data_IF_425876911799
#
_entry.id   IF_425876911799
#
_cell.length_a   1.000
_cell.length_b   1.000
_cell.length_c   1.000
_cell.angle_alpha   90.00
_cell.angle_beta   90.00
_cell.angle_gamma   90.00
#
_symmetry.space_group_name_H-M   'P 1'
#
loop_
_entity.id
_entity.type
_entity.pdbx_description
1 polymer ?
#
# COMPACT_ATOMS: atom_id res chain seq x y z
N UNK A 1 -0.67 -3.70 20.51
CA UNK A 1 -2.12 -3.87 19.98
C UNK A 1 -3.16 -3.13 21.40
N UNK A 2 -4.41 -3.09 20.55
CA UNK A 2 -5.14 -2.07 21.51
C UNK A 2 -6.08 -3.05 22.46
N UNK A 3 -7.18 -2.22 23.21
CA UNK A 3 -7.74 -2.91 23.80
C UNK A 3 -8.65 -4.06 23.27
N UNK A 4 -9.12 -4.11 22.10
CA UNK A 4 -9.88 -4.25 21.09
C UNK A 4 -9.17 -5.32 20.71
N UNK A 5 -7.72 -4.90 20.00
CA UNK A 5 -6.94 -6.62 19.33
C UNK A 5 -6.71 -7.53 20.62
N UNK A 6 -7.08 -6.80 22.06
CA UNK A 6 -6.70 -8.08 23.11
C UNK A 6 -7.86 -8.65 23.12
N UNK A 7 -8.97 -8.38 23.43
CA UNK A 7 -10.59 -9.02 23.46
C UNK A 7 -10.58 -9.69 22.01
N UNK A 8 -10.07 -9.20 20.98
CA UNK A 8 -10.54 -10.20 19.50
C UNK A 8 -9.38 -11.55 19.62
N UNK A 9 -7.80 -11.24 20.38
CA UNK A 9 -7.52 -12.67 20.80
C UNK A 9 -7.50 -13.38 21.45
N UNK A 10 -8.78 -13.34 22.15
CA UNK A 10 -9.18 -14.10 23.35
C UNK A 10 -10.17 -14.84 22.59
N UNK A 11 -10.83 -14.11 21.45
CA UNK A 11 -12.34 -14.82 20.98
C UNK A 11 -11.90 -16.75 20.53
N UNK A 12 -12.96 -17.78 21.02
CA UNK A 12 -12.36 -18.45 20.01
C UNK A 12 -12.84 -18.30 18.07
N UNK A 13 -12.36 -18.95 17.23
CA UNK A 13 -11.76 -19.04 16.04
C UNK A 13 -13.83 -18.48 15.57
N UNK A 14 -14.71 -18.99 15.76
CA UNK A 14 -16.10 -18.71 15.44
C UNK A 14 -16.51 -17.35 15.73
N UNK A 15 -15.65 -17.21 16.80
CA UNK A 15 -16.13 -15.56 17.80
C UNK A 15 -15.46 -14.76 17.28
N UNK A 16 -14.34 -15.22 16.24
CA UNK A 16 -13.27 -14.07 15.63
C UNK A 16 -13.42 -14.04 14.09
N UNK A 17 -14.49 -15.23 13.26
CA UNK A 17 -15.10 -14.82 12.46
C UNK A 17 -16.38 -14.05 12.79
N UNK A 18 -17.04 -14.08 13.26
CA UNK A 18 -18.28 -13.09 13.61
C UNK A 18 -17.93 -11.70 14.08
N UNK A 19 -16.65 -11.42 15.02
CA UNK A 19 -16.23 -10.10 15.11
C UNK A 19 -15.50 -9.41 13.61
N UNK A 20 -15.06 -9.99 12.88
CA UNK A 20 -14.61 -9.77 11.31
C UNK A 20 -15.91 -9.44 10.45
N UNK A 21 -16.68 -10.61 10.49
CA UNK A 21 -18.03 -10.33 9.82
C UNK A 21 -18.45 -8.83 10.30
N UNK A 22 -18.85 -8.52 11.77
CA UNK A 22 -19.80 -7.77 12.22
C UNK A 22 -18.93 -6.26 11.76
N UNK A 23 -17.32 -6.13 11.72
CA UNK A 23 -16.36 -5.16 11.03
C UNK A 23 -16.97 -5.13 9.90
N UNK A 24 -16.75 -6.10 9.23
CA UNK A 24 -17.13 -6.23 7.29
C UNK A 24 -18.55 -5.45 7.58
N UNK A 25 -19.38 -5.75 8.47
CA UNK A 25 -20.64 -4.68 7.87
C UNK A 25 -20.31 -3.48 7.91
N UNK A 26 -19.44 -3.04 9.00
CA UNK A 26 -19.50 -1.34 8.83
C UNK A 26 -18.42 -0.68 8.30
N UNK A 27 -17.65 -1.77 7.39
CA UNK A 27 -16.21 -1.31 5.99
C UNK A 27 -17.38 -1.42 4.79
N UNK A 28 -18.34 -2.74 4.67
CA UNK A 28 -19.80 -2.42 3.61
C UNK A 28 -20.03 -1.11 3.54
N UNK A 29 -20.83 -0.53 4.70
CA UNK A 29 -21.74 0.13 4.39
C UNK A 29 -20.82 1.70 3.78
N UNK A 30 -19.50 1.78 4.90
CA UNK A 30 -19.05 2.80 4.50
C UNK A 30 -18.29 2.74 3.14
N UNK A 31 -18.07 2.15 2.48
CA UNK A 31 -17.37 1.78 1.43
C UNK A 31 -18.28 1.17 -0.18
N UNK A 32 -19.50 0.79 0.09
CA UNK A 32 -20.54 0.87 -0.78
C UNK A 32 -21.31 0.90 -0.85
N UNK A 33 -22.21 1.88 0.33
CA UNK A 33 -23.41 2.50 1.13
C UNK A 33 -23.81 3.64 -0.77
N UNK A 34 -24.87 4.51 -0.02
CA UNK A 34 -25.33 5.39 -0.69
C UNK A 34 -24.65 5.97 -1.72
N UNK A 35 -24.65 6.10 -2.85
CA UNK A 35 -24.34 7.38 -3.83
C UNK A 35 -23.05 5.71 -4.86
N UNK A 36 -22.30 4.80 -4.03
CA UNK A 36 -21.47 3.92 -4.62
C UNK A 36 -21.59 3.57 -6.33
N UNK A 37 -22.88 3.20 -6.61
CA UNK A 37 -23.21 2.75 -7.46
C UNK A 37 -22.70 3.83 -8.85
N UNK A 38 -23.60 5.67 -8.51
CA UNK A 38 -23.02 6.48 -9.48
C UNK A 38 -21.55 6.89 -9.66
N UNK A 39 -20.67 6.55 -8.23
CA UNK A 39 -19.10 6.64 -8.84
C UNK A 39 -19.30 5.65 -10.00
N UNK A 40 -19.48 4.41 -9.32
CA UNK A 40 -19.08 3.43 -10.58
C UNK A 40 -18.96 3.91 -11.95
N UNK A 41 -20.33 4.58 -12.27
CA UNK A 41 -20.74 4.50 -13.35
C UNK A 41 -20.00 5.98 -13.84
N UNK A 42 -19.59 6.80 -12.90
CA UNK A 42 -19.31 8.15 -13.54
C UNK A 42 -17.83 7.68 -13.83
N UNK A 43 -16.94 6.60 -12.74
CA UNK A 43 -14.99 6.30 -13.20
C UNK A 43 -15.66 5.54 -14.37
N UNK A 44 -16.94 4.79 -14.60
CA UNK A 44 -16.35 4.12 -16.06
C UNK A 44 -16.59 4.63 -17.06
N UNK A 45 -17.87 5.81 -16.89
CA UNK A 45 -18.21 6.52 -18.34
C UNK A 45 -16.97 7.06 -19.05
N UNK A 46 -15.40 7.62 -17.99
CA UNK A 46 -14.67 8.27 -18.27
C UNK A 46 -13.28 7.30 -18.74
N UNK A 47 -13.45 5.68 -18.66
CA UNK A 47 -12.35 4.85 -18.93
C UNK A 47 -11.81 4.97 -20.27
N UNK A 48 -12.79 5.47 -21.27
CA UNK A 48 -12.59 5.81 -22.87
C UNK A 48 -12.20 7.07 -22.94
N UNK A 49 -12.37 7.81 -22.03
CA UNK A 49 -11.94 9.31 -22.59
C UNK A 49 -10.85 9.56 -23.17
N UNK A 50 -10.92 10.47 -24.49
CA UNK A 50 -9.54 10.74 -25.44
C UNK A 50 -8.16 11.42 -24.76
N UNK A 51 -7.54 12.28 -25.32
CA UNK A 51 -6.45 12.78 -24.73
C UNK A 51 -7.09 14.57 -24.69
N UNK A 52 -7.85 14.55 -25.66
CA UNK A 52 -8.50 16.10 -25.26
C UNK A 52 -9.62 16.03 -23.90
N UNK A 53 -10.68 15.36 -23.81
CA UNK A 53 -11.47 14.90 -22.86
C UNK A 53 -10.91 14.88 -21.37
N UNK A 54 -9.57 13.94 -21.47
CA UNK A 54 -8.77 14.31 -20.50
C UNK A 54 -7.95 15.16 -19.77
N UNK A 55 -7.60 15.88 -20.92
CA UNK A 55 -7.05 17.37 -20.37
C UNK A 55 -8.02 18.50 -19.91
N UNK A 56 -9.15 18.51 -20.79
CA UNK A 56 -10.23 19.38 -20.41
C UNK A 56 -11.06 19.30 -18.93
N UNK A 57 -10.67 17.44 -18.87
CA UNK A 57 -11.39 17.31 -17.47
C UNK A 57 -10.54 17.70 -16.38
N UNK A 58 -9.19 17.30 -16.91
CA UNK A 58 -8.31 17.09 -15.62
C UNK A 58 -7.84 19.20 -15.60
N UNK A 59 -8.24 19.93 -16.04
CA UNK A 59 -7.62 20.97 -16.01
C UNK A 59 -8.83 21.90 -15.26
N UNK A 60 -10.09 21.37 -15.53
CA UNK A 60 -11.17 22.14 -14.81
C UNK A 60 -11.32 21.46 -13.32
N UNK A 61 -10.65 20.56 -13.58
CA UNK A 61 -10.86 19.59 -11.88
C UNK A 61 -9.87 20.55 -11.19
N UNK A 62 -8.43 20.46 -11.59
CA UNK A 62 -7.39 20.61 -10.66
C UNK A 62 -7.71 22.39 -10.11
N UNK A 63 -8.36 23.14 -11.56
CA UNK A 63 -9.03 24.68 -11.22
C UNK A 63 -9.49 24.84 -9.79
N UNK A 64 -10.27 24.32 -9.76
CA UNK A 64 -11.87 23.82 -8.16
C UNK A 64 -10.94 23.41 -7.27
N UNK A 65 -10.55 21.92 -7.33
CA UNK A 65 -9.21 21.59 -6.35
C UNK A 65 -8.07 22.34 -5.82
N UNK A 66 -7.48 23.28 -6.62
CA UNK A 66 -6.70 24.41 -6.14
C UNK A 66 -7.73 25.27 -5.47
N UNK A 67 -8.27 26.18 -5.85
CA UNK A 67 -8.99 27.25 -5.29
C UNK A 67 -9.70 26.73 -3.95
N UNK A 68 -10.03 25.70 -3.83
CA UNK A 68 -10.83 24.83 -2.56
C UNK A 68 -9.95 24.64 -1.69
N UNK A 69 -8.68 24.11 -2.25
CA UNK A 69 -7.57 23.82 -1.44
C UNK A 69 -7.02 25.36 -0.37
N UNK A 70 -7.34 26.60 -1.11
CA UNK A 70 -6.91 27.77 -0.23
C UNK A 70 -7.80 27.70 0.71
N UNK A 71 -8.94 27.39 1.28
CA UNK A 71 -9.24 27.01 2.21
C UNK A 71 -8.76 25.85 3.49
N UNK A 72 -8.16 25.56 3.08
CA UNK A 72 -6.99 24.96 4.27
C UNK A 72 -6.17 26.43 5.28
N UNK A 73 -6.25 25.91 6.38
CA UNK A 73 -5.58 26.83 7.32
C UNK A 73 -3.37 26.64 6.70
N UNK A 74 -3.15 26.16 6.03
CA UNK A 74 -1.66 25.53 6.04
C UNK A 74 -1.24 26.37 4.38
N UNK A 75 -2.66 26.25 3.57
CA UNK A 75 -2.32 26.85 2.47
C UNK A 75 -2.27 28.06 2.61
N UNK A 76 -3.77 28.84 3.09
CA UNK A 76 -4.35 29.92 3.17
C UNK A 76 -2.80 30.74 4.03
N UNK A 77 -2.11 30.68 4.74
CA UNK A 77 -1.45 31.22 5.21
C UNK A 77 0.55 31.06 4.71
N UNK A 78 0.79 30.13 4.05
CA UNK A 78 1.80 29.69 3.46
C UNK A 78 2.36 29.99 2.29
N UNK A 79 1.18 29.94 1.62
CA UNK A 79 1.29 30.58 0.25
C UNK A 79 1.41 32.32 0.04
N UNK A 80 2.40 32.78 -0.77
CA UNK A 80 2.63 33.79 -1.31
C UNK A 80 1.22 34.68 -1.39
N UNK A 81 1.14 35.91 -2.45
CA UNK A 81 -0.46 36.12 -2.81
C UNK A 81 -0.07 35.67 -4.57
N UNK A 82 0.87 35.91 -5.11
CA UNK A 82 1.29 34.98 -6.20
C UNK A 82 0.76 33.48 -6.54
N UNK A 83 1.45 32.94 -5.22
CA UNK A 83 1.12 31.43 -5.32
C UNK A 83 -0.42 31.16 -5.14
N UNK A 84 -1.27 31.93 -3.98
CA UNK A 84 -2.39 31.63 -3.85
C UNK A 84 -3.24 32.17 -5.73
N UNK A 85 -2.79 33.27 -5.92
CA UNK A 85 -3.50 33.79 -7.65
C UNK A 85 -2.99 32.52 -8.84
N UNK A 86 -2.13 31.90 -8.86
CA UNK A 86 -1.70 31.02 -9.22
C UNK A 86 -2.24 29.46 -9.18
N UNK A 87 -2.60 29.24 -7.78
CA UNK A 87 -3.70 28.05 -7.53
C UNK A 87 -5.33 28.64 -7.71
N UNK A 88 -5.53 29.88 -7.37
CA UNK A 88 -6.84 30.21 -8.12
C UNK A 88 -7.08 30.36 -9.57
N UNK A 89 -6.02 30.18 -10.48
CA UNK A 89 -5.88 30.27 -11.97
C UNK A 89 -5.07 28.53 -12.34
N UNK A 90 -5.13 27.64 -11.63
CA UNK A 90 -4.86 26.67 -12.14
C UNK A 90 -3.61 25.93 -12.42
N UNK A 91 -2.94 27.13 -11.70
CA UNK A 91 -1.44 26.86 -12.82
C UNK A 91 -0.42 26.32 -11.37
N UNK A 92 -0.68 24.93 -11.53
CA UNK A 92 -0.18 24.23 -10.99
C UNK A 92 1.54 24.04 -10.42
N UNK A 93 2.55 24.13 -11.63
CA UNK A 93 3.94 24.82 -11.70
C UNK A 93 4.61 25.57 -10.88
N UNK A 94 3.87 26.98 -10.84
CA UNK A 94 3.66 27.68 -10.04
C UNK A 94 4.07 27.93 -8.40
N UNK A 95 3.42 26.41 -8.00
CA UNK A 95 3.18 26.21 -6.50
C UNK A 95 4.05 25.29 -5.90
N UNK A 96 4.86 25.35 -4.68
CA UNK A 96 5.57 25.05 -4.06
C UNK A 96 5.59 23.06 -3.96
N UNK A 97 6.48 22.83 -3.96
CA UNK A 97 6.44 21.32 -3.28
C UNK A 97 6.28 20.88 -2.07
N UNK A 98 5.18 20.01 -1.91
CA UNK A 98 4.77 19.77 -0.25
C UNK A 98 5.63 18.42 0.28
N UNK A 99 6.45 18.83 1.05
CA UNK A 99 7.20 17.60 1.89
C UNK A 99 6.26 17.05 3.21
N UNK A 100 6.57 15.64 3.49
CA UNK A 100 5.62 14.65 4.53
C UNK A 100 6.27 15.42 5.65
N UNK A 101 6.66 16.02 5.81
CA UNK A 101 7.32 16.60 7.29
C UNK A 101 6.27 17.78 8.23
N UNK A 102 5.67 18.65 6.63
CA UNK A 102 5.15 19.35 7.07
C UNK A 102 3.41 19.06 7.48
N UNK A 103 3.13 17.64 6.70
CA UNK A 103 1.60 17.65 7.00
C UNK A 103 2.05 16.42 8.65
N UNK A 104 2.83 15.90 8.84
CA UNK A 104 2.91 15.31 10.28
C UNK A 104 3.24 16.32 11.34
N UNK A 105 4.07 17.31 11.18
CA UNK A 105 3.70 18.24 12.41
C UNK A 105 2.61 18.84 12.68
N UNK A 106 1.59 19.09 11.87
CA UNK A 106 0.39 19.40 11.71
C UNK A 106 -0.72 19.15 10.83
N UNK A 107 -1.11 17.83 11.36
CA UNK A 107 -2.28 17.17 9.67
C UNK A 107 -3.43 18.16 9.87
N UNK A 108 -3.97 18.74 11.21
CA UNK A 108 -5.25 19.22 10.99
C UNK A 108 -5.17 20.72 10.16
N UNK A 109 -3.99 21.30 9.87
CA UNK A 109 -3.84 22.61 9.33
C UNK A 109 -4.07 22.19 8.33
N UNK A 110 -4.01 21.26 7.28
CA UNK A 110 -4.40 20.72 5.67
C UNK A 110 -5.53 20.25 5.48
N UNK A 111 -6.60 20.71 6.61
CA UNK A 111 -8.31 20.24 6.81
C UNK A 111 -8.55 21.29 6.05
N UNK A 112 -9.32 21.18 4.80
CA UNK A 112 -10.82 22.54 4.69
C UNK A 112 -11.63 22.91 5.51
N UNK A 113 -11.41 23.91 5.68
CA UNK A 113 -12.37 24.58 6.62
C UNK A 113 -14.10 24.55 6.53
N UNK A 114 -14.47 24.89 5.30
CA UNK A 114 -15.49 24.81 4.63
C UNK A 114 -15.92 23.40 4.35
N UNK A 115 -15.44 22.39 4.23
CA UNK A 115 -16.10 20.70 4.17
C UNK A 115 -16.47 20.70 5.58
N UNK A 116 -17.21 19.94 6.12
CA UNK A 116 -17.77 19.71 7.46
C UNK A 116 -18.22 17.78 7.38
N UNK A 117 -17.61 17.09 6.79
CA UNK A 117 -18.05 15.55 6.70
C UNK A 117 -18.94 15.15 7.90
N UNK A 118 -19.92 14.53 7.55
CA UNK A 118 -21.27 14.03 8.48
C UNK A 118 -20.27 12.65 9.12
N UNK A 119 -19.77 12.26 8.80
CA UNK A 119 -18.87 11.05 8.89
C UNK A 119 -17.34 11.17 8.76
N UNK A 120 -16.56 10.71 9.78
CA UNK A 120 -14.82 11.16 9.02
C UNK A 120 -14.24 9.83 9.34
N UNK A 121 -13.41 9.48 8.77
CA UNK A 121 -12.51 8.15 9.08
C UNK A 121 -10.84 8.97 9.32
N UNK A 122 -10.62 8.62 10.30
CA UNK A 122 -8.93 8.74 10.44
C UNK A 122 -7.66 7.65 10.42
N UNK A 123 -7.29 7.65 9.57
CA UNK A 123 -6.26 6.60 9.00
C UNK A 123 -4.77 6.95 9.31
N UNK A 124 -3.89 6.54 9.60
CA UNK A 124 -2.38 6.27 9.90
C UNK A 124 -1.80 5.91 8.76
N UNK A 125 -0.02 6.18 8.36
CA UNK A 125 0.57 5.66 7.25
C UNK A 125 1.38 4.71 8.44
N UNK A 126 2.01 4.00 7.65
CA UNK A 126 2.49 2.76 8.51
C UNK A 126 3.86 3.32 8.41
N UNK A 127 4.55 4.44 8.23
CA UNK A 127 5.61 5.07 8.41
C UNK A 127 6.65 4.02 8.72
N UNK A 128 7.25 4.24 7.58
CA UNK A 128 9.02 3.51 7.67
C UNK A 128 9.86 4.26 8.83
N UNK A 129 9.54 5.09 8.79
CA UNK A 129 10.57 6.27 9.93
C UNK A 129 9.56 6.02 11.27
N UNK A 130 8.92 5.41 11.73
CA UNK A 130 8.05 5.28 12.88
C UNK A 130 7.40 6.69 13.44
N UNK A 131 7.43 7.97 12.59
CA UNK A 131 6.35 8.94 12.38
C UNK A 131 5.17 8.51 11.32
N UNK A 132 4.42 8.27 11.44
CA UNK A 132 2.86 8.12 10.67
C UNK A 132 2.51 9.60 10.66
N UNK A 133 1.60 9.71 9.30
CA UNK A 133 1.00 10.60 8.85
C UNK A 133 -0.63 10.12 9.22
N UNK A 134 -1.12 11.30 9.85
CA UNK A 134 -2.05 11.27 9.69
C UNK A 134 -3.44 11.83 8.71
N UNK A 135 -3.99 11.02 8.19
CA UNK A 135 -4.88 11.17 7.05
C UNK A 135 -6.48 11.09 7.43
N UNK A 136 -6.83 12.27 6.97
CA UNK A 136 -8.35 11.98 7.16
C UNK A 136 -9.57 12.33 5.72
N UNK A 137 -10.63 11.33 5.75
CA UNK A 137 -11.13 10.92 4.95
C UNK A 137 -12.99 11.36 5.20
N UNK A 138 -13.36 12.07 4.90
CA UNK A 138 -14.57 12.18 4.43
C UNK A 138 -15.30 10.46 3.72
N UNK A 139 -16.75 9.77 4.10
CA UNK A 139 -16.84 8.81 3.78
C UNK A 139 -17.03 8.83 2.02
N UNK A 140 -17.40 9.74 1.37
CA UNK A 140 -17.64 10.24 -0.20
C UNK A 140 -15.86 9.82 -0.93
N UNK A 141 -15.00 10.27 0.13
CA UNK A 141 -13.75 10.20 -0.81
C UNK A 141 -13.27 8.35 -0.29
N UNK A 142 -13.74 8.14 0.77
CA UNK A 142 -13.37 6.15 1.08
C UNK A 142 -14.44 5.67 -0.59
N UNK A 143 -15.68 5.75 -0.60
CA UNK A 143 -16.54 5.01 -1.46
C UNK A 143 -16.00 5.75 -2.99
N UNK A 144 -15.23 6.56 -3.72
CA UNK A 144 -14.54 7.35 -4.42
C UNK A 144 -13.40 6.58 -4.39
N UNK A 145 -12.73 6.01 -3.71
CA UNK A 145 -11.41 5.31 -3.65
C UNK A 145 -11.89 3.89 -3.85
N UNK A 146 -12.98 3.19 -3.93
CA UNK A 146 -13.74 1.95 -3.98
C UNK A 146 -14.16 2.30 -5.39
N UNK A 147 -14.38 2.81 -5.80
CA UNK A 147 -15.61 3.04 -7.20
C UNK A 147 -14.40 2.84 -8.13
N UNK A 148 -13.47 3.38 -8.10
CA UNK A 148 -12.35 3.89 -9.23
C UNK A 148 -11.32 2.33 -8.97
N UNK A 149 -11.12 1.61 -7.68
CA UNK A 149 -10.41 0.25 -7.54
C UNK A 149 -11.74 -0.59 -8.71
N UNK A 150 -12.89 -0.38 -8.18
CA UNK A 150 -13.87 -1.33 -8.93
C UNK A 150 -14.01 -1.46 -10.21
N UNK A 151 -14.58 0.03 -10.56
CA UNK A 151 -13.91 0.25 -12.61
C UNK A 151 -12.39 -0.16 -12.64
N UNK A 152 -11.20 0.12 -12.83
CA UNK A 152 -10.00 -0.20 -13.00
C UNK A 152 -8.84 -0.76 -12.87
N UNK A 153 -9.12 -1.14 -10.99
CA UNK A 153 -8.24 -2.41 -10.45
C UNK A 153 -9.09 -4.11 -10.63
N UNK A 154 -10.28 -3.75 -10.16
CA UNK A 154 -10.83 -5.25 -10.32
C UNK A 154 -11.58 -5.14 -11.34
N UNK A 155 -11.58 -4.08 -12.25
CA UNK A 155 -12.53 -4.51 -13.24
C UNK A 155 -12.26 -4.61 -14.49
N UNK A 156 -10.55 -3.99 -14.64
CA UNK A 156 -9.83 -4.41 -15.61
C UNK A 156 -9.18 -5.77 -16.02
N UNK A 157 -8.79 -6.40 -14.28
CA UNK A 157 -8.91 -7.50 -13.82
C UNK A 157 -9.57 -8.77 -14.30
N UNK A 158 -11.14 -8.24 -14.70
CA UNK A 158 -12.06 -9.21 -14.63
C UNK A 158 -13.12 -9.66 -13.79
N UNK A 159 -12.53 -8.66 -12.84
CA UNK A 159 -13.07 -9.44 -11.48
C UNK A 159 -14.11 -8.12 -10.75
N UNK A 160 -14.60 -8.55 -9.04
CA UNK A 160 -15.12 -7.22 -8.39
C UNK A 160 -15.25 -7.42 -6.82
N UNK A 161 -15.32 -6.57 -6.39
CA UNK A 161 -15.64 -6.74 -4.99
C UNK A 161 -16.78 -7.25 -4.71
N UNK A 162 -17.68 -7.51 -5.30
CA UNK A 162 -19.31 -8.41 -5.14
C UNK A 162 -18.83 -9.87 -5.42
N UNK A 163 -17.67 -10.42 -5.94
CA UNK A 163 -17.32 -11.66 -6.14
C UNK A 163 -16.44 -12.07 -4.72
N UNK A 164 -16.25 -13.41 -4.41
CA UNK A 164 -15.81 -13.99 -3.32
C UNK A 164 -14.31 -13.89 -3.79
N UNK A 165 -13.36 -12.83 -2.49
CA UNK A 165 -11.86 -12.79 -2.52
C UNK A 165 -11.02 -13.38 -1.91
N UNK A 166 -9.57 -13.31 -1.76
CA UNK A 166 -9.24 -13.64 -0.72
C UNK A 166 -7.90 -12.52 -0.38
N UNK A 167 -7.58 -12.32 0.96
CA UNK A 167 -6.84 -11.02 0.88
C UNK A 167 -5.46 -11.40 1.85
N UNK A 168 -4.32 -10.86 1.61
CA UNK A 168 -2.92 -10.36 2.56
C UNK A 168 -2.79 -9.21 2.59
N UNK A 169 -2.78 -8.98 3.62
CA UNK A 169 -3.08 -7.35 4.01
C UNK A 169 -1.85 -7.37 5.31
N UNK A 170 -1.10 -6.15 6.05
CA UNK A 170 -0.55 -6.09 7.72
C UNK A 170 -1.71 -6.45 8.68
N UNK A 171 -2.69 -6.54 8.55
CA UNK A 171 -3.75 -7.52 9.62
C UNK A 171 -2.87 -8.53 9.97
N UNK A 172 -2.84 -8.54 11.48
CA UNK A 172 -2.60 -9.99 12.45
C UNK A 172 -3.93 -10.47 12.45
N UNK A 173 -4.36 -11.50 10.92
CA UNK A 173 -5.39 -12.31 11.30
C UNK A 173 -5.39 -13.29 12.37
N UNK A 174 -4.55 -13.81 12.88
CA UNK A 174 -3.87 -15.22 13.44
C UNK A 174 -2.78 -13.88 14.28
N UNK A 175 -2.60 -13.89 15.86
CA UNK A 175 -1.54 -12.85 16.88
C UNK A 175 -1.06 -13.57 17.10
N UNK A 176 -1.31 -15.17 17.76
CA UNK A 176 -0.17 -16.04 17.94
C UNK A 176 -0.01 -16.64 16.89
N UNK A 177 1.89 -16.26 16.94
CA UNK A 177 3.09 -17.00 16.26
C UNK A 177 3.13 -18.03 16.10
N UNK A 178 2.84 -19.16 16.90
CA UNK A 178 3.06 -20.87 17.39
C UNK A 178 1.51 -21.64 17.56
N UNK A 179 0.90 -20.47 16.90
CA UNK A 179 -0.97 -21.19 16.30
C UNK A 179 -0.66 -22.31 15.54
N UNK A 180 -1.87 -23.30 15.45
CA UNK A 180 -1.96 -24.42 14.62
C UNK A 180 -2.88 -23.70 13.72
N UNK A 181 -3.41 -22.79 13.97
CA UNK A 181 -4.15 -21.96 12.71
C UNK A 181 -5.61 -22.47 13.47
N UNK A 182 -6.95 -21.97 12.61
CA UNK A 182 -6.96 -21.56 10.42
C UNK A 182 -5.63 -20.41 10.73
N UNK A 183 -5.27 -20.34 9.87
CA UNK A 183 -4.46 -19.22 9.53
C UNK A 183 -5.65 -18.18 8.61
N UNK A 184 -7.08 -18.15 8.50
CA UNK A 184 -7.67 -17.14 8.22
C UNK A 184 -8.91 -16.77 8.75
N UNK A 185 -9.30 -15.56 8.63
CA UNK A 185 -10.86 -15.37 8.83
C UNK A 185 -11.58 -14.51 8.32
N UNK A 186 -13.15 -15.49 8.12
CA UNK A 186 -13.62 -14.85 7.25
C UNK A 186 -14.68 -13.87 7.11
N UNK A 187 -15.10 -12.87 6.30
CA UNK A 187 -15.74 -11.75 6.64
C UNK A 187 -16.95 -12.30 5.53
N UNK A 188 -18.02 -12.51 6.19
CA UNK A 188 -19.17 -13.18 5.36
C UNK A 188 -19.93 -12.03 4.39
N UNK A 189 -19.96 -10.47 4.81
CA UNK A 189 -21.29 -9.62 4.26
C UNK A 189 -20.07 -8.98 2.93
N UNK A 190 -19.02 -9.06 2.86
CA UNK A 190 -18.20 -8.55 1.48
C UNK A 190 -17.42 -9.79 1.05
N UNK A 191 -17.50 -11.17 1.50
CA UNK A 191 -17.13 -12.63 1.12
C UNK A 191 -16.04 -12.85 0.71
N UNK A 192 -15.13 -12.01 1.68
CA UNK A 192 -13.77 -12.00 1.78
C UNK A 192 -13.20 -12.78 2.95
N UNK A 193 -11.93 -13.28 2.27
CA UNK A 193 -10.88 -14.09 3.15
C UNK A 193 -9.84 -13.63 3.67
N UNK A 194 -9.36 -13.46 4.73
CA UNK A 194 -8.46 -12.19 5.15
C UNK A 194 -7.59 -13.37 5.38
N UNK A 195 -6.06 -13.39 4.88
CA UNK A 195 -4.86 -14.69 5.44
C UNK A 195 -3.98 -14.05 6.03
N UNK A 196 -3.50 -14.60 6.66
CA UNK A 196 -2.25 -14.47 7.84
C UNK A 196 -0.96 -14.47 6.93
N UNK A 197 0.19 -13.48 6.72
CA UNK A 197 1.22 -13.42 6.38
C UNK A 197 1.62 -13.75 7.83
N UNK A 198 1.74 -13.47 8.52
CA UNK A 198 2.76 -14.17 9.50
C UNK A 198 2.98 -15.45 9.76
N UNK A 199 2.32 -16.51 9.28
CA UNK A 199 1.91 -18.17 9.07
C UNK A 199 2.56 -18.58 7.90
N UNK A 200 2.73 -18.34 6.76
CA UNK A 200 2.82 -18.00 5.60
C UNK A 200 4.35 -19.13 5.78
N UNK A 201 4.34 -20.76 5.98
CA UNK A 201 5.35 -21.56 6.29
C UNK A 201 4.99 -22.53 5.16
N UNK A 202 5.58 -24.02 4.94
CA UNK A 202 5.70 -25.21 4.55
C UNK A 202 4.66 -25.82 5.19
N UNK A 203 4.62 -25.96 6.27
CA UNK A 203 3.92 -26.61 7.13
C UNK A 203 2.47 -26.59 7.44
N UNK A 204 2.35 -25.02 7.05
CA UNK A 204 0.67 -24.55 6.99
C UNK A 204 0.09 -23.71 5.78
N UNK A 205 0.63 -24.19 4.60
CA UNK A 205 0.57 -23.76 3.37
C UNK A 205 -1.00 -24.51 3.05
N UNK A 206 -1.23 -25.59 2.77
CA UNK A 206 -2.36 -26.52 2.57
C UNK A 206 -3.62 -25.88 3.23
N UNK A 207 -3.10 -24.97 4.52
CA UNK A 207 -4.47 -24.29 5.16
C UNK A 207 -4.99 -23.13 4.26
N UNK A 208 -4.16 -22.80 3.23
CA UNK A 208 -4.39 -21.45 2.74
C UNK A 208 -5.15 -21.86 1.35
N UNK A 209 -4.72 -23.23 1.16
CA UNK A 209 -5.65 -23.61 -0.64
C UNK A 209 -6.81 -24.13 0.08
N UNK A 210 -7.28 -24.52 1.04
CA UNK A 210 -8.22 -25.51 1.49
C UNK A 210 -8.77 -24.15 1.89
N UNK A 211 -8.56 -23.16 2.42
CA UNK A 211 -9.70 -21.66 2.50
C UNK A 211 -9.73 -21.27 1.25
N UNK A 212 -9.36 -21.26 0.19
CA UNK A 212 -9.77 -21.12 -1.15
C UNK A 212 -10.66 -21.62 -1.22
N UNK A 213 -10.78 -23.22 -1.72
CA UNK A 213 -11.88 -24.06 -1.87
C UNK A 213 -13.34 -23.41 -1.33
N UNK A 214 -12.99 -23.59 0.47
CA UNK A 214 -13.67 -23.35 0.84
C UNK A 214 -15.13 -22.44 1.08
N UNK A 215 -14.22 -21.38 0.64
CA UNK A 215 -15.17 -19.52 0.52
C UNK A 215 -15.39 -19.61 -1.04
N UNK A 216 -14.95 -20.36 -1.79
CA UNK A 216 -15.31 -20.43 -3.37
C UNK A 216 -14.67 -19.17 -3.76
N UNK A 217 -12.99 -19.18 -3.65
CA UNK A 217 -12.52 -17.56 -3.83
C UNK A 217 -12.31 -17.41 -5.40
N UNK A 218 -12.68 -15.99 -5.78
CA UNK A 218 -12.60 -15.94 -7.52
C UNK A 218 -11.68 -15.37 -7.78
N UNK A 219 -11.06 -14.40 -6.71
CA UNK A 219 -9.83 -13.19 -6.54
C UNK A 219 -9.11 -13.27 -5.36
N UNK A 220 -7.64 -13.16 -6.04
CA UNK A 220 -6.81 -12.44 -4.75
C UNK A 220 -6.34 -11.23 -4.83
N UNK A 221 -6.21 -10.11 -3.96
CA UNK A 221 -5.37 -9.15 -3.81
C UNK A 221 -4.81 -8.70 -2.45
N UNK A 222 -3.89 -8.16 -2.81
CA UNK A 222 -3.04 -7.94 -1.78
C UNK A 222 -1.48 -7.71 -1.81
N UNK A 223 -0.35 -7.89 -1.32
CA UNK A 223 0.89 -7.81 -0.85
C UNK A 223 1.48 -9.07 -2.08
N UNK A 224 2.05 -8.79 -2.86
CA UNK A 224 2.57 -9.66 -4.36
C UNK A 224 3.22 -10.32 -3.72
N UNK A 225 4.29 -10.18 -2.77
CA UNK A 225 5.14 -10.84 -2.29
C UNK A 225 4.54 -12.41 -1.08
N UNK A 226 3.69 -12.20 -0.48
CA UNK A 226 3.16 -13.04 0.13
C UNK A 226 2.19 -13.47 -0.77
N UNK A 227 1.75 -13.15 -2.09
CA UNK A 227 1.26 -14.13 -2.81
C UNK A 227 2.29 -15.08 -3.61
N UNK A 228 3.10 -14.41 -4.15
CA UNK A 228 4.32 -15.23 -4.43
C UNK A 228 4.97 -16.15 -3.69
N UNK A 229 5.19 -16.41 -2.15
CA UNK A 229 5.48 -17.23 -1.41
C UNK A 229 4.56 -18.23 -1.00
N UNK A 230 3.31 -17.70 -1.39
CA UNK A 230 2.36 -18.87 -1.49
C UNK A 230 2.17 -19.52 -2.81
N UNK A 231 2.60 -19.15 -3.72
CA UNK A 231 2.67 -19.72 -5.10
C UNK A 231 3.50 -20.62 -4.88
N UNK A 232 5.20 -20.33 -4.38
CA UNK A 232 5.89 -21.46 -4.35
C UNK A 232 5.58 -22.23 -3.36
N UNK A 233 4.80 -21.88 -2.25
CA UNK A 233 4.49 -22.97 -1.67
C UNK A 233 3.51 -24.09 -2.38
N UNK A 234 2.57 -23.67 -2.91
CA UNK A 234 1.60 -24.33 -3.98
C UNK A 234 1.94 -25.08 -4.89
N UNK A 235 3.20 -24.77 -5.38
CA UNK A 235 3.52 -25.53 -6.47
C UNK A 235 4.86 -26.69 -6.20
N UNK A 236 5.31 -25.90 -5.04
CA UNK A 236 6.61 -27.04 -4.31
C UNK A 236 5.75 -28.29 -3.25
N UNK A 237 4.77 -28.14 -2.92
CA UNK A 237 3.71 -29.34 -2.51
C UNK A 237 2.83 -30.01 -2.84
N UNK A 238 2.51 -29.60 -4.54
CA UNK A 238 1.83 -29.80 -4.97
C UNK A 238 -0.38 -29.69 -4.50
N UNK A 239 0.01 -28.48 -3.90
CA UNK A 239 -1.52 -27.94 -3.56
C UNK A 239 -2.10 -27.74 -4.23
N UNK A 240 -3.53 -28.03 -3.96
CA UNK A 240 -4.83 -27.52 -4.96
C UNK A 240 -5.31 -26.38 -4.84
N UNK A 241 -5.43 -25.55 -5.81
CA UNK A 241 -6.62 -24.23 -5.45
C UNK A 241 -7.42 -24.03 -6.41
N UNK A 242 -8.50 -23.56 -5.97
CA UNK A 242 -9.60 -23.26 -6.92
C UNK A 242 -9.73 -23.03 -8.43
N UNK A 243 -10.07 -23.86 -9.51
CA UNK A 243 -10.10 -23.35 -11.01
C UNK A 243 -10.54 -22.33 -11.57
N UNK A 244 -11.93 -21.94 -10.36
CA UNK A 244 -12.46 -20.41 -10.01
C UNK A 244 -11.83 -19.23 -9.92
N UNK A 245 -10.14 -19.37 -9.74
CA UNK A 245 -9.54 -18.10 -9.83
C UNK A 245 -9.35 -17.44 -11.07
N UNK A 246 -9.82 -16.05 -11.09
CA UNK A 246 -10.00 -15.10 -12.33
C UNK A 246 -8.45 -14.39 -12.72
N UNK A 247 -8.53 -14.11 -11.31
CA UNK A 247 -7.21 -12.84 -11.34
C UNK A 247 -6.53 -12.71 -9.51
N UNK A 248 -5.18 -12.17 -9.97
CA UNK A 248 -4.64 -12.10 -8.57
C UNK A 248 -4.27 -10.36 -9.09
N UNK A 249 -4.33 -9.86 -8.00
CA UNK A 249 -4.08 -7.94 -8.19
C UNK A 249 -3.62 -7.50 -7.08
N UNK A 250 -2.30 -7.39 -7.39
CA UNK A 250 -1.48 -7.35 -6.50
C UNK A 250 -1.18 -5.80 -5.86
N UNK A 251 -0.56 -5.39 -4.66
CA UNK A 251 -0.25 -4.16 -4.00
C UNK A 251 1.01 -3.78 -3.73
N UNK A 252 1.58 -2.68 -3.37
CA UNK A 252 2.72 -2.70 -2.23
C UNK A 252 4.15 -3.25 -2.64
N UNK A 253 4.54 -3.88 -3.46
CA UNK A 253 6.06 -4.41 -3.60
C UNK A 253 5.47 -4.43 -5.29
N UNK A 254 6.70 -4.09 -6.02
CA UNK A 254 6.82 -4.26 -7.68
C UNK A 254 6.88 -5.96 -7.49
N UNK A 255 5.86 -6.61 -8.66
CA UNK A 255 5.92 -7.49 -8.98
C UNK A 255 7.56 -7.89 -10.23
N UNK A 256 8.29 -8.89 -10.20
CA UNK A 256 9.36 -8.96 -11.12
C UNK A 256 8.56 -10.11 -12.14
N UNK A 257 9.79 -10.21 -13.59
CA UNK A 257 8.49 -11.01 -14.01
C UNK A 257 8.57 -12.54 -13.39
N UNK A 258 9.72 -12.91 -12.87
CA UNK A 258 9.91 -14.20 -12.43
C UNK A 258 8.42 -14.21 -10.80
N UNK A 259 8.53 -13.72 -10.33
CA UNK A 259 7.31 -13.37 -9.28
C UNK A 259 6.23 -13.83 -10.27
N UNK A 260 5.87 -13.18 -11.04
CA UNK A 260 4.67 -12.98 -12.07
C UNK A 260 4.59 -14.90 -13.05
N UNK A 261 5.48 -15.26 -13.36
CA UNK A 261 5.60 -16.61 -13.89
C UNK A 261 4.98 -17.55 -12.57
N UNK A 262 5.59 -17.39 -11.75
CA UNK A 262 5.28 -18.49 -10.60
C UNK A 262 4.16 -18.06 -9.88
N UNK A 263 3.36 -16.92 -10.17
CA UNK A 263 2.60 -17.03 -9.44
C UNK A 263 1.39 -17.15 -10.60
N UNK A 264 1.54 -16.87 -11.89
CA UNK A 264 0.59 -17.23 -12.65
C UNK A 264 0.56 -18.66 -12.64
N UNK A 265 1.72 -19.74 -13.08
CA UNK A 265 1.20 -21.05 -12.94
C UNK A 265 0.64 -21.55 -11.56
N UNK A 266 0.86 -21.25 -10.46
CA UNK A 266 0.52 -21.75 -9.20
C UNK A 266 -0.90 -21.21 -9.13
N UNK A 267 -1.27 -20.26 -9.53
CA UNK A 267 -3.05 -20.31 -9.58
C UNK A 267 -3.73 -19.88 -10.86
N UNK A 268 -3.40 -20.38 -11.38
CA UNK A 268 -3.70 -20.85 -12.96
C UNK A 268 -4.51 -19.45 -13.44
N UNK A 269 -4.08 -17.84 -13.47
CA UNK A 269 -4.93 -16.99 -13.87
C UNK A 269 -3.75 -15.58 -13.48
N UNK A 270 -4.27 -15.21 -14.65
CA UNK A 270 -3.56 -13.58 -14.65
C UNK A 270 -2.74 -12.78 -13.50
N UNK A 271 -1.88 -11.92 -13.37
CA UNK A 271 -1.43 -10.82 -12.33
C UNK A 271 -1.57 -9.78 -12.65
N UNK A 272 -2.06 -8.93 -11.98
CA UNK A 272 -2.41 -7.08 -12.16
C UNK A 272 -1.58 -6.64 -11.03
N UNK A 273 -1.05 -5.35 -11.19
CA UNK A 273 -0.56 -4.68 -10.88
C UNK A 273 -1.31 -3.34 -10.01
N UNK A 274 -1.28 -3.04 -9.06
CA UNK A 274 -2.04 -1.33 -8.63
C UNK A 274 -0.67 -0.64 -7.67
N UNK A 275 -0.30 0.18 -8.06
CA UNK A 275 0.46 1.40 -7.39
C UNK A 275 -0.40 2.27 -6.91
N UNK A 276 -0.35 2.52 -5.72
CA UNK A 276 -1.25 3.49 -4.59
C UNK A 276 -0.38 4.10 -3.41
N UNK A 277 -0.60 4.48 -2.86
CA UNK A 277 -0.55 4.77 -1.20
C UNK A 277 -0.86 4.73 -0.39
N UNK A 278 -0.52 4.82 0.94
CA UNK A 278 -1.34 4.80 1.91
C UNK A 278 -2.56 6.13 1.95
N UNK A 279 -1.84 7.26 1.92
CA UNK A 279 -2.45 8.33 1.41
C UNK A 279 -3.42 8.29 0.16
N UNK A 280 -3.35 7.20 -0.65
CA UNK A 280 -4.36 7.34 -2.15
C UNK A 280 -4.05 8.04 -2.42
N UNK A 281 -2.82 9.15 -2.62
CA UNK A 281 -2.66 10.44 -3.09
C UNK A 281 -2.24 10.15 -4.84
N UNK A 282 -1.96 8.88 -5.19
CA UNK A 282 -2.21 8.85 -6.35
C UNK A 282 -2.85 7.23 -6.49
N UNK A 283 -3.09 6.94 -8.13
CA UNK A 283 -3.48 5.88 -8.31
C UNK A 283 -3.35 5.27 -9.67
N UNK A 284 -2.64 4.25 -9.96
CA UNK A 284 -1.94 3.61 -10.92
C UNK A 284 -2.50 2.06 -11.44
N UNK A 285 -3.43 1.41 -12.39
CA UNK A 285 -3.70 -0.15 -12.26
C UNK A 285 -3.08 -1.06 -13.33
N UNK A 286 -2.81 -2.34 -13.80
CA UNK A 286 -2.75 -3.00 -15.05
C UNK A 286 -3.53 -3.24 -15.27
N UNK A 287 -3.68 -2.82 -17.01
CA UNK A 287 -4.69 -3.40 -17.83
C UNK A 287 -4.75 -4.59 -18.13
N UNK A 288 -5.52 -4.71 -19.21
CA UNK A 288 -5.29 -6.17 -19.97
C UNK A 288 -4.41 -6.46 -20.86
N UNK A 289 -3.41 -5.41 -21.51
CA UNK A 289 -2.33 -5.52 -21.87
C UNK A 289 -0.58 -5.51 -20.95
N UNK A 290 -0.85 -5.48 -19.91
CA UNK A 290 0.09 -5.47 -18.82
C UNK A 290 0.73 -3.69 -18.63
N UNK A 291 0.00 -2.90 -19.39
CA UNK A 291 0.68 -1.24 -18.83
C UNK A 291 -0.01 -0.75 -17.44
N UNK A 292 0.63 -0.46 -16.68
CA UNK A 292 0.25 0.53 -15.69
C UNK A 292 -0.20 2.20 -16.15
N UNK A 293 -1.62 1.82 -16.01
CA UNK A 293 -1.82 3.60 -16.22
C UNK A 293 -2.21 4.55 -15.00
N UNK A 294 -2.12 5.74 -15.10
CA UNK A 294 -2.66 6.24 -14.03
C UNK A 294 -3.84 6.98 -14.16
N UNK A 295 -4.73 7.13 -13.40
CA UNK A 295 -5.80 7.43 -13.64
C UNK A 295 -5.97 9.19 -13.19
N UNK A 296 -6.12 9.76 -14.34
CA UNK A 296 -5.94 11.03 -14.43
C UNK A 296 -7.09 12.23 -13.02
N UNK A 297 -8.13 11.00 -13.24
CA UNK A 297 -9.24 11.74 -12.30
C UNK A 297 -9.41 11.66 -11.06
N UNK A 298 -8.22 10.68 -10.50
CA UNK A 298 -7.91 10.64 -9.02
C UNK A 298 -6.59 11.57 -9.02
N UNK A 299 -5.34 11.84 -9.73
CA UNK A 299 -4.20 12.92 -9.92
C UNK A 299 -3.81 13.15 -10.38
N UNK A 300 -3.26 14.52 -10.28
CA UNK A 300 -2.71 15.10 -11.45
C UNK A 300 -1.16 14.37 -11.04
N UNK A 301 -0.31 13.66 -11.76
CA UNK A 301 1.28 13.24 -11.55
C UNK A 301 1.84 13.82 -12.20
N UNK A 302 3.39 13.79 -11.51
CA UNK A 302 4.20 14.63 -12.00
C UNK A 302 5.41 13.57 -11.82
N UNK A 303 6.49 13.55 -12.78
CA UNK A 303 7.79 12.97 -12.76
C UNK A 303 8.96 13.70 -12.53
N UNK A 304 9.48 14.24 -11.50
CA UNK A 304 10.30 15.32 -11.39
C UNK A 304 11.68 14.81 -11.47
N UNK A 305 12.57 16.11 -11.73
CA UNK A 305 14.13 15.67 -12.15
C UNK A 305 14.88 16.85 -10.44
N UNK A 306 16.05 16.06 -9.99
CA UNK A 306 16.28 16.71 -8.52
C UNK A 306 15.99 18.45 -8.73
N UNK A 307 16.17 19.12 -9.94
CA UNK A 307 16.48 21.05 -9.86
C UNK A 307 15.20 21.13 -10.01
N UNK A 308 13.39 20.24 -9.97
CA UNK A 308 12.54 20.49 -10.01
C UNK A 308 11.58 20.75 -11.46
N UNK A 309 12.22 20.08 -12.20
CA UNK A 309 12.05 20.57 -13.88
C UNK A 309 11.60 18.75 -14.71
N UNK A 310 10.33 18.77 -15.39
CA UNK A 310 9.75 17.75 -15.39
C UNK A 310 10.49 16.61 -16.09
N UNK A 311 10.52 15.18 -15.81
CA UNK A 311 11.20 14.02 -16.50
C UNK A 311 10.54 13.67 -17.89
N UNK A 312 11.49 13.75 -18.71
CA UNK A 312 11.17 13.27 -20.82
C UNK A 312 10.70 11.83 -20.39
N UNK A 313 9.44 11.01 -21.06
CA UNK A 313 9.19 9.82 -21.07
C UNK A 313 10.64 9.12 -21.25
N UNK A 314 10.82 8.02 -20.70
CA UNK A 314 11.27 6.96 -20.53
C UNK A 314 13.10 7.26 -19.36
N UNK A 315 12.61 8.62 -19.03
CA UNK A 315 13.74 9.17 -18.03
C UNK A 315 13.31 9.16 -16.61
N UNK A 316 13.69 8.34 -15.49
CA UNK A 316 13.38 7.88 -13.93
C UNK A 316 13.34 9.37 -13.10
N UNK A 317 12.41 9.98 -12.88
CA UNK A 317 12.32 10.51 -11.93
C UNK A 317 11.51 10.38 -10.25
N UNK A 318 11.79 11.37 -9.32
CA UNK A 318 10.87 12.01 -7.87
C UNK A 318 9.15 11.77 -8.80
N UNK A 319 8.50 10.74 -7.95
CA UNK A 319 6.98 11.15 -8.48
C UNK A 319 6.72 12.16 -6.94
N UNK A 320 5.80 13.19 -7.70
CA UNK A 320 5.25 14.17 -6.85
C UNK A 320 3.84 14.02 -7.66
N UNK A 321 2.81 14.73 -6.80
CA UNK A 321 1.12 14.21 -6.68
C UNK A 321 0.50 14.92 -6.29
N UNK A 322 -0.45 16.19 -6.71
CA UNK A 322 -1.70 16.51 -6.64
C UNK A 322 -2.91 15.81 -6.52
N UNK A 323 -3.78 15.75 -5.42
CA UNK A 323 -4.48 14.45 -5.49
C UNK A 323 -6.39 15.19 -5.30
N UNK A 324 -6.26 14.82 -6.56
CA UNK A 324 -7.82 15.41 -7.16
C UNK A 324 -9.40 14.81 -6.43
N UNK A 325 -8.95 13.73 -5.98
CA UNK A 325 -10.15 13.23 -5.35
C UNK A 325 -9.86 13.40 -3.98
N UNK A 326 -8.89 13.61 -3.50
CA UNK A 326 -8.35 14.34 -1.36
C UNK A 326 -8.88 15.95 -1.19
N UNK A 327 -10.38 16.27 -1.59
CA UNK A 327 -10.83 17.24 -1.02
C UNK A 327 -10.92 17.43 0.45
N UNK A 328 -10.88 16.86 1.22
CA UNK A 328 -11.22 17.33 2.50
C UNK A 328 -10.03 17.81 3.25
N UNK A 329 -8.97 16.85 2.98
CA UNK A 329 -7.45 17.34 3.09
C UNK A 329 -6.67 17.45 1.67
N UNK A 330 -6.42 18.12 1.22
CA UNK A 330 -5.67 18.52 0.24
C UNK A 330 -4.64 18.19 0.08
N UNK A 331 -3.88 17.02 -0.48
CA UNK A 331 -2.26 17.27 -0.99
C UNK A 331 -2.61 17.94 -2.37
N UNK A 332 -1.08 19.18 -2.55
CA UNK A 332 -1.13 19.68 -3.83
C UNK A 332 0.72 19.11 -3.59
N UNK A 333 0.99 18.86 -4.88
CA UNK A 333 2.45 18.67 -4.99
C UNK A 333 3.07 17.91 -4.69
N UNK A 334 2.37 16.73 -3.59
CA UNK A 334 3.18 15.64 -2.71
C UNK A 334 3.93 14.92 -3.27
N UNK A 335 4.99 15.08 -2.20
CA UNK A 335 6.46 14.13 -2.87
C UNK A 335 6.33 12.84 -1.76
N UNK A 336 5.76 11.93 -3.29
CA UNK A 336 5.08 10.57 -2.97
C UNK A 336 6.54 9.62 -1.85
N UNK A 337 8.20 10.27 -2.22
CA UNK A 337 9.35 9.44 -1.62
C UNK A 337 9.19 8.00 -2.79
N UNK A 338 8.60 7.91 -4.22
CA UNK A 338 8.86 6.57 -4.77
C UNK A 338 9.16 7.66 -5.86
N UNK A 339 10.60 6.83 -6.98
CA UNK A 339 11.12 6.88 -8.24
C UNK A 339 9.88 6.19 -9.11
N UNK A 340 9.57 6.64 -10.51
CA UNK A 340 9.03 6.33 -11.36
C UNK A 340 9.66 6.42 -12.65
N UNK A 341 9.37 6.37 -14.16
CA UNK A 341 9.19 6.42 -15.16
C UNK A 341 7.85 6.91 -16.27
N UNK A 342 8.16 7.83 -16.58
CA UNK A 342 6.60 7.62 -18.16
C UNK A 342 6.95 6.90 -19.17
N UNK A 343 6.22 6.27 -19.69
CA UNK A 343 6.53 5.37 -20.79
C UNK A 343 6.38 6.37 -22.42
N UNK A 344 7.05 6.26 -22.93
CA UNK A 344 6.84 6.54 -24.44
C UNK A 344 5.76 5.95 -25.10
N UNK A 345 5.69 5.33 -25.19
CA UNK A 345 5.09 4.31 -26.01
C UNK A 345 3.35 4.28 -25.29
N UNK A 346 2.28 4.59 -25.64
CA UNK A 346 1.24 4.41 -25.80
C UNK A 346 0.64 2.81 -26.01
N UNK A 347 -0.40 2.52 -24.97
CA UNK A 347 -1.08 1.28 -24.41
C UNK A 347 -1.93 1.07 -25.70
N UNK A 348 -1.41 -0.52 -26.25
CA UNK A 348 -2.39 -1.34 -26.91
C UNK A 348 -4.02 -1.60 -26.31
N UNK A 349 -4.20 -1.52 -25.24
CA UNK A 349 -5.74 -1.39 -24.55
C UNK A 349 -6.60 -0.23 -25.50
N UNK A 350 -6.08 1.14 -25.77
CA UNK A 350 -6.50 2.32 -26.71
C UNK A 350 -6.82 3.21 -25.42
N UNK A 351 -6.72 3.10 -24.42
CA UNK A 351 -7.39 3.81 -23.20
C UNK A 351 -6.22 5.33 -23.33
N UNK A 352 -6.74 6.23 -23.06
CA UNK A 352 -5.50 7.27 -23.34
C UNK A 352 -5.24 8.11 -21.95
N UNK A 353 -5.09 7.17 -20.94
CA UNK A 353 -4.49 7.80 -19.74
C UNK A 353 -2.70 7.49 -19.66
N UNK A 354 -2.33 8.14 -18.73
CA UNK A 354 -0.52 8.33 -19.05
C UNK A 354 -0.42 6.86 -18.56
N UNK A 355 1.10 6.35 -19.12
CA UNK A 355 1.09 5.07 -18.75
C UNK A 355 2.86 4.83 -17.76
N UNK A 356 2.97 4.53 -16.83
CA UNK A 356 4.21 3.98 -16.38
C UNK A 356 4.61 3.24 -16.81
N UNK A 357 5.93 3.03 -17.57
CA UNK A 357 6.84 2.14 -17.57
C UNK A 357 7.51 1.44 -16.73
N UNK A 358 7.66 1.85 -15.48
CA UNK A 358 8.12 1.50 -14.12
C UNK A 358 7.90 2.47 -13.19
N UNK A 359 7.86 1.64 -11.94
CA UNK A 359 7.63 1.94 -10.59
C UNK A 359 8.98 1.46 -9.79
N UNK A 360 9.84 2.11 -9.42
CA UNK A 360 10.75 1.90 -8.62
C UNK A 360 10.75 2.37 -7.56
N UNK A 361 9.73 1.65 -6.76
CA UNK A 361 9.15 1.61 -5.44
C UNK A 361 10.23 1.29 -4.42
N UNK A 362 10.60 1.19 -3.02
CA UNK A 362 11.13 0.89 -1.95
C UNK A 362 11.52 -0.96 -2.11
N UNK A 363 12.29 -0.97 -2.81
CA UNK A 363 12.40 -2.37 -2.28
C UNK A 363 12.81 -2.81 -1.06
N UNK A 364 12.24 -3.49 -0.25
CA UNK A 364 12.43 -4.32 1.29
C UNK A 364 13.25 -5.63 1.08
N UNK A 365 14.31 -6.29 1.92
CA UNK A 365 14.15 -7.81 1.91
C UNK A 365 13.59 -8.15 2.96
N UNK A 366 13.19 -9.87 1.94
CA UNK A 366 12.62 -10.46 2.95
C UNK A 366 13.24 -11.03 4.31
N UNK A 367 12.68 -11.15 5.48
CA UNK A 367 13.57 -12.01 6.13
C UNK A 367 12.69 -13.26 6.65
N UNK A 368 13.47 -14.06 7.09
CA UNK A 368 13.10 -15.16 7.15
C UNK A 368 13.70 -16.11 8.29
N UNK A 369 12.80 -16.40 9.20
CA UNK A 369 12.66 -17.11 10.69
C UNK A 369 13.47 -18.28 10.43
N UNK A 370 13.66 -18.89 12.08
CA UNK A 370 14.37 -20.02 11.88
C UNK A 370 13.25 -21.51 11.79
N UNK A 371 12.04 -21.23 11.58
CA UNK A 371 11.22 -22.21 11.27
C UNK A 371 10.64 -21.74 9.88
N UNK A 372 11.37 -20.96 8.87
CA UNK A 372 10.91 -21.26 7.54
C UNK A 372 9.89 -19.99 7.21
N UNK A 373 8.99 -19.52 8.11
CA UNK A 373 8.68 -18.05 8.06
C UNK A 373 9.17 -17.03 7.38
N UNK A 374 8.59 -16.87 6.15
CA UNK A 374 9.10 -15.69 5.01
C UNK A 374 8.11 -14.13 5.46
N UNK A 375 8.84 -13.27 5.99
CA UNK A 375 7.92 -12.58 6.37
C UNK A 375 8.41 -10.47 5.83
N UNK A 376 7.52 -10.31 4.94
CA UNK A 376 7.80 -8.75 4.46
C UNK A 376 7.22 -7.56 4.67
N UNK A 377 7.76 -6.27 4.38
CA UNK A 377 7.21 -5.06 4.64
C UNK A 377 7.76 -5.31 6.68
N UNK A 378 8.70 -5.66 6.63
CA UNK A 378 9.09 -5.73 7.82
C UNK A 378 9.60 -4.25 8.70
N UNK A 379 9.30 -3.08 8.32
CA UNK A 379 9.29 -1.98 9.19
C UNK A 379 8.21 -1.55 9.60
N UNK A 380 7.29 -2.35 9.17
CA UNK A 380 6.23 -2.44 10.38
C UNK A 380 6.11 -2.07 11.62
N UNK A 381 7.07 -3.19 12.11
CA UNK A 381 7.36 -3.02 13.70
C UNK A 381 7.62 -1.42 14.61
N UNK A 382 7.62 -0.69 13.61
CA UNK A 382 7.72 1.16 13.75
C UNK A 382 6.38 1.28 14.40
N UNK A 383 5.05 1.00 13.48
CA UNK A 383 4.49 1.47 13.76
C UNK A 383 3.84 1.72 15.00
N UNK A 384 2.52 2.86 15.39
CA UNK A 384 2.93 3.39 16.49
C UNK A 384 4.00 3.50 17.61
N UNK A 385 5.28 3.91 17.19
CA UNK A 385 6.57 3.87 18.08
C UNK A 385 6.80 5.37 18.22
N UNK A 386 5.98 6.27 18.71
CA UNK A 386 6.20 7.69 18.84
C UNK A 386 7.59 8.12 19.08
N UNK A 387 7.98 7.52 19.93
CA UNK A 387 10.06 7.87 20.74
C UNK A 387 10.89 7.21 19.56
N UNK A 388 10.14 6.62 17.86
CA UNK A 388 11.14 6.23 17.13
C UNK A 388 11.22 7.40 15.90
N UNK A 389 12.44 8.03 15.67
CA UNK A 389 12.31 9.31 14.29
C UNK A 389 12.69 8.21 12.91
N UNK A 390 13.64 7.67 13.30
CA UNK A 390 13.74 6.32 12.12
C UNK A 390 14.07 5.20 12.55
N UNK A 391 13.94 4.02 11.74
CA UNK A 391 13.98 2.59 12.28
C UNK A 391 14.55 1.83 11.19
N UNK A 392 15.30 0.75 11.65
CA UNK A 392 15.82 0.30 10.33
C UNK A 392 16.42 -1.08 10.94
N UNK A 393 14.95 -2.55 10.50
CA UNK A 393 15.84 -3.73 10.64
C UNK A 393 16.67 -4.43 9.84
N UNK A 394 17.64 -5.37 10.53
CA UNK A 394 18.86 -6.07 9.75
C UNK A 394 18.85 -7.52 10.40
N UNK A 395 18.71 -8.25 9.42
CA UNK A 395 18.59 -9.57 9.96
C UNK A 395 20.23 -10.14 9.37
N UNK A 396 20.50 -10.70 10.72
CA UNK A 396 21.98 -10.87 11.13
C UNK A 396 22.28 -12.54 10.79
N UNK A 397 21.23 -13.19 11.26
CA UNK A 397 21.78 -14.47 10.98
C UNK A 397 19.89 -15.02 11.06
N UNK A 398 19.45 -16.16 10.10
CA UNK A 398 18.28 -17.12 10.75
C UNK A 398 17.38 -16.31 12.24
N UNK A 399 18.54 -16.47 12.99
CA UNK A 399 18.04 -16.57 14.82
C UNK A 399 17.94 -15.01 15.42
N UNK A 400 18.94 -14.04 14.73
CA UNK A 400 19.16 -12.90 15.38
C UNK A 400 18.99 -11.75 14.44
N UNK A 401 18.09 -10.63 14.99
CA UNK A 401 17.50 -9.71 14.58
C UNK A 401 17.90 -8.56 15.22
N UNK A 402 18.45 -7.47 14.24
CA UNK A 402 18.96 -5.95 14.81
C UNK A 402 18.07 -4.80 14.63
N UNK A 403 17.92 -4.37 15.53
CA UNK A 403 16.99 -3.00 15.12
C UNK A 403 17.62 -1.79 15.47
N UNK A 404 18.38 -1.07 13.95
CA UNK A 404 18.67 0.09 14.70
C UNK A 404 17.69 1.63 14.83
N UNK A 405 17.79 1.89 15.58
CA UNK A 405 17.05 3.15 15.92
C UNK A 405 17.16 4.38 16.13
N UNK A 406 16.64 5.74 15.52
CA UNK A 406 17.05 7.08 15.94
C UNK A 406 16.05 7.33 17.09
N UNK A 407 16.17 7.54 18.12
CA UNK A 407 15.53 7.90 19.35
C UNK A 407 15.09 9.27 19.10
N UNK A 408 13.50 9.56 19.96
CA UNK A 408 13.14 10.81 20.56
C UNK A 408 14.12 11.10 21.84
N UNK A 409 14.04 12.54 22.30
CA UNK A 409 14.61 12.82 23.39
C UNK A 409 13.87 11.82 24.88
N UNK A 410 12.64 10.91 24.52
CA UNK A 410 11.75 10.20 25.58
C UNK A 410 11.53 8.37 25.06
N UNK A 411 12.47 8.89 24.74
CA UNK A 411 12.85 6.94 24.10
C UNK A 411 13.33 6.49 25.13
N UNK A 412 12.76 5.17 25.70
CA UNK A 412 12.90 4.51 26.60
C UNK A 412 13.53 3.10 26.77
N UNK A 413 13.66 2.21 28.00
CA UNK A 413 13.48 0.54 27.81
C UNK A 413 12.05 0.10 27.42
N UNK A 414 11.23 0.59 27.71
CA UNK A 414 9.78 -0.02 27.33
C UNK A 414 9.25 0.16 25.67
N UNK A 415 9.84 1.42 25.09
CA UNK A 415 9.91 1.26 23.77
C UNK A 415 11.18 0.56 23.34
N UNK A 416 12.34 -0.14 24.03
CA UNK A 416 13.01 -1.33 23.51
C UNK A 416 12.02 -2.76 23.92
N UNK A 417 11.26 -2.86 24.96
CA UNK A 417 10.80 -4.17 25.10
C UNK A 417 9.24 -3.89 23.86
N UNK A 418 8.94 -3.02 23.56
CA UNK A 418 8.15 -3.31 22.81
C UNK A 418 8.78 -3.38 21.55
N UNK A 419 9.86 -2.94 20.72
CA UNK A 419 10.54 -3.12 19.55
C UNK A 419 10.34 -4.76 19.49
N UNK A 420 11.14 -5.01 20.66
CA UNK A 420 11.22 -6.64 21.11
C UNK A 420 10.12 -7.64 20.90
N UNK A 421 9.04 -7.48 21.42
CA UNK A 421 8.14 -7.90 21.73
C UNK A 421 7.53 -7.94 20.13
N UNK A 422 7.23 -7.17 19.57
CA UNK A 422 6.75 -6.87 18.22
C UNK A 422 7.39 -7.75 17.14
N UNK A 423 8.88 -7.53 17.32
CA UNK A 423 10.16 -8.67 16.16
C UNK A 423 9.47 -9.59 16.35
N UNK A 424 9.43 -10.26 17.74
CA UNK A 424 9.43 -11.70 17.80
C UNK A 424 7.94 -12.14 17.69
N UNK A 425 7.04 -11.48 18.25
CA UNK A 425 5.40 -11.75 17.20
C UNK A 425 4.92 -12.10 15.78
N UNK A 426 6.22 -11.51 15.29
CA UNK A 426 6.23 -11.36 13.92
C UNK A 426 7.08 -13.06 13.21
N UNK A 427 8.25 -12.93 14.08
CA UNK A 427 9.41 -13.55 13.77
C UNK A 427 9.40 -15.19 14.14
N UNK A 428 8.92 -15.11 15.32
CA UNK A 428 8.36 -15.97 16.94
C UNK A 428 9.85 -16.04 17.41
N UNK A 429 10.45 -16.92 17.87
CA UNK A 429 11.79 -16.96 18.84
C UNK A 429 13.35 -16.68 18.29
N UNK A 430 13.41 -15.84 18.48
CA UNK A 430 14.46 -14.89 17.83
C UNK A 430 14.87 -13.80 18.58
N UNK A 431 16.44 -14.03 18.63
CA UNK A 431 17.66 -12.93 19.50
C UNK A 431 17.37 -11.48 18.90
N UNK A 432 16.87 -10.51 19.73
CA UNK A 432 16.66 -9.13 18.83
C UNK A 432 17.14 -8.09 19.73
N UNK A 433 17.99 -7.04 19.17
CA UNK A 433 19.31 -6.36 19.39
C UNK A 433 18.63 -4.74 18.72
N UNK A 434 18.12 -4.43 20.02
CA UNK A 434 18.14 -3.05 19.85
C UNK A 434 19.02 -2.08 19.88
N UNK A 435 19.76 -1.17 18.88
CA UNK A 435 20.73 -0.51 19.27
C UNK A 435 20.59 1.12 18.51
N UNK A 436 20.73 1.73 19.63
CA UNK A 436 20.50 3.08 19.00
C UNK A 436 21.55 4.04 18.26
N UNK A 437 21.13 4.90 17.16
CA UNK A 437 22.24 5.86 16.64
C UNK A 437 21.58 7.18 16.13
N UNK A 438 22.44 8.11 15.93
CA UNK A 438 22.29 9.05 15.60
C UNK A 438 21.87 9.28 14.60
N UNK A 439 21.99 8.49 12.99
CA UNK A 439 21.48 8.29 11.90
C UNK A 439 21.69 7.13 11.57
N UNK A 440 21.03 6.79 10.37
CA UNK A 440 21.03 6.03 10.05
C UNK A 440 21.19 5.83 8.26
N UNK A 441 22.36 4.94 7.95
CA UNK A 441 23.20 5.46 6.31
C UNK A 441 22.19 5.30 5.41
N UNK A 442 22.44 6.12 4.42
CA UNK A 442 21.66 6.17 2.83
C UNK A 442 22.41 5.44 2.22
N UNK A 443 21.59 4.14 1.57
CA UNK A 443 22.40 3.89 0.40
C UNK A 443 23.29 4.97 -0.71
N UNK A 444 24.87 4.41 -1.60
CA UNK A 444 25.17 4.98 -2.84
C UNK A 444 24.50 5.48 -3.57
N UNK A 445 23.10 5.63 -3.51
CA UNK A 445 21.84 5.85 -4.63
C UNK A 445 20.98 6.95 -3.67
N UNK A 446 21.38 7.48 -2.40
CA UNK A 446 20.85 8.46 -1.36
C UNK A 446 19.29 7.74 -0.90
N UNK A 447 19.08 6.54 -1.25
CA UNK A 447 18.18 5.70 -0.73
C UNK A 447 18.04 4.94 0.89
N UNK A 448 16.73 5.29 1.38
CA UNK A 448 16.65 4.63 2.54
C UNK A 448 16.13 3.25 2.79
N UNK A 449 16.85 2.18 3.01
CA UNK A 449 16.37 0.94 3.27
C UNK A 449 16.16 0.40 4.70
N UNK A 450 15.02 0.51 4.81
CA UNK A 450 14.28 0.09 6.11
C UNK A 450 14.33 -0.98 6.98
N UNK A 451 14.59 -2.64 5.37
CA UNK A 451 14.77 -3.83 6.12
C UNK A 451 16.03 -4.31 4.96
N UNK A 452 16.86 -5.21 5.79
CA UNK A 452 17.88 -5.73 5.18
C UNK A 452 18.24 -6.97 5.66
N UNK A 453 18.49 -7.65 4.98
CA UNK A 453 18.59 -9.27 5.15
C UNK A 453 20.10 -9.80 4.83
N UNK A 454 20.83 -9.93 5.63
CA UNK A 454 22.40 -10.38 5.53
C UNK A 454 22.17 -11.94 5.39
N UNK A 455 21.49 -12.43 5.52
CA UNK A 455 21.28 -14.28 5.71
C UNK A 455 21.56 -15.00 4.12
N UNK A 456 22.84 -15.42 3.94
CA UNK A 456 23.11 -16.42 2.81
C UNK A 456 22.28 -17.06 2.87
N UNK A 457 21.82 -18.12 1.44
CA UNK A 457 21.51 -19.78 1.15
C UNK A 457 23.09 -20.42 1.13
N UNK A 458 22.77 -21.89 0.63
CA UNK A 458 23.45 -22.88 0.55
C UNK A 458 24.31 -22.46 -0.64
N UNK A 459 23.61 -21.11 -1.31
CA UNK A 459 25.23 -20.91 -2.56
C UNK A 459 25.53 -19.63 -2.90
N UNK A 460 25.57 -19.08 -1.69
CA UNK A 460 26.09 -17.67 -1.55
C UNK A 460 25.28 -16.44 -1.73
N UNK A 461 24.21 -16.81 -1.51
CA UNK A 461 22.88 -15.56 -2.32
C UNK A 461 22.29 -14.93 -1.27
N UNK A 462 22.16 -14.31 -1.12
CA UNK A 462 20.85 -13.53 -0.11
C UNK A 462 19.55 -14.32 0.46
N UNK A 463 19.24 -14.86 1.21
CA UNK A 463 17.63 -15.68 0.78
C UNK A 463 16.84 -14.87 0.99
N UNK A 464 17.08 -13.19 1.31
CA UNK A 464 15.87 -12.12 1.24
C UNK A 464 15.96 -11.51 0.19
N UNK A 465 16.95 -11.19 -0.84
CA UNK A 465 17.12 -10.43 -2.14
C UNK A 465 15.97 -11.10 -3.17
N UNK A 466 14.93 -10.10 -3.16
CA UNK A 466 14.27 -10.66 -4.17
C UNK A 466 15.37 -10.15 -5.13
N UNK A 467 15.91 -11.14 -6.15
CA UNK A 467 16.77 -10.82 -7.33
C UNK A 467 17.05 -9.57 -7.67
N UNK A 468 18.30 -9.52 -7.25
CA UNK A 468 18.78 -7.98 -8.18
C UNK A 468 18.91 -8.53 -9.70
N UNK A 469 17.70 -7.93 -9.98
CA UNK A 469 18.25 -7.84 -11.55
C UNK A 469 19.65 -7.14 -12.60
N UNK A 470 20.22 -7.66 -12.93
CA UNK A 470 21.26 -7.06 -13.49
C UNK A 470 20.69 -6.27 -14.63
N UNK A 471 21.29 -4.80 -14.01
CA UNK A 471 21.24 -3.96 -15.28
C UNK A 471 20.28 -3.71 -16.94
#
# INVERSE_FOLDING_TARGET
MGKADKIYARLPVLGQHAAVSAFGLYWKWVRFGPGFSSLVDEYSSRDRYDQQQWADWQQNRLGEFLAGALKSPYYAEAFSESQKRAAAEGRLSELPLLEKQLIRDNPQRFLRKDITPRFRLLTKTSGSTGTPIENHWSWHEVREQRAVREVRSAGWAGVSFKEPRATFSGRFVEPNPDSRGPFHRYNCFERQVYFSAFHLRPDTAKQYGAALHRHQTRWLTGYAVSFYLLAELILDQNLKVPDSLKAVVTTSEKVTPEMRNVMEQAFGCRVFEEYSTVENCLFASQCEQGSLHVSPDVSVVEILRPDGSPCKPDEPGEVVTTCLMRNYQPFIRYRVGDVAAWSSQSCKCGRAMPVLKEVVGRLEDVLVGPDGRRMVRFHGVFVDQPNVREGQVIQETLSRIRVKVVPTNSFDDADVRDIQNRVQQRMGQVDVVVETVEEIPRTKAGKFKAVINLVLDETGQSTGATQRVAH
#
